data_IF_323633519363
#
_entry.id   IF_323633519363
#
_cell.length_a   1.000
_cell.length_b   1.000
_cell.length_c   1.000
_cell.angle_alpha   90.00
_cell.angle_beta   90.00
_cell.angle_gamma   90.00
#
_symmetry.space_group_name_H-M   'P 1'
#
loop_
_entity.id
_entity.type
_entity.pdbx_description
1 polymer ?
#
# COMPACT_ATOMS: atom_id res chain seq x y z
N UNK A 1 -20.06 36.31 -15.41
CA UNK A 1 -18.99 35.45 -15.67
C UNK A 1 -17.59 35.78 -14.31
N UNK A 2 -17.91 34.43 -13.47
CA UNK A 2 -17.10 34.77 -12.60
C UNK A 2 -15.97 34.43 -12.41
N UNK A 3 -14.58 35.22 -11.75
CA UNK A 3 -13.02 34.74 -11.95
C UNK A 3 -12.75 33.61 -11.65
N UNK A 4 -11.61 32.75 -11.99
CA UNK A 4 -11.11 31.87 -11.45
C UNK A 4 -11.22 31.75 -9.83
N UNK A 5 -10.61 32.78 -8.82
CA UNK A 5 -10.82 33.06 -7.76
C UNK A 5 -12.30 32.98 -7.12
N UNK A 6 -13.05 33.19 -7.71
CA UNK A 6 -14.57 32.74 -7.02
C UNK A 6 -14.88 31.39 -7.59
N UNK A 7 -14.64 31.02 -8.30
CA UNK A 7 -14.80 29.49 -8.61
C UNK A 7 -13.98 28.74 -7.27
N UNK A 8 -12.58 28.89 -7.28
CA UNK A 8 -11.93 28.60 -6.40
C UNK A 8 -12.73 28.68 -4.84
N UNK A 9 -13.39 29.57 -4.77
CA UNK A 9 -13.96 29.70 -2.78
C UNK A 9 -14.97 28.98 -3.16
N UNK A 10 -16.08 28.88 -4.25
CA UNK A 10 -16.81 27.83 -3.87
C UNK A 10 -16.24 26.34 -3.91
N UNK A 11 -15.34 26.08 -5.05
CA UNK A 11 -15.11 25.02 -4.86
C UNK A 11 -14.35 25.02 -3.14
N UNK A 12 -13.82 25.37 -2.80
CA UNK A 12 -13.34 25.03 -1.35
C UNK A 12 -14.89 25.46 -0.03
N UNK A 13 -15.78 26.13 -0.25
CA UNK A 13 -16.74 25.46 0.23
C UNK A 13 -17.39 24.57 0.73
N UNK A 14 -17.69 23.97 -0.67
CA UNK A 14 -18.33 23.08 -0.97
C UNK A 14 -17.43 21.49 -0.66
N UNK A 15 -16.16 21.63 -0.72
CA UNK A 15 -15.54 20.66 0.03
C UNK A 15 -15.55 20.47 1.28
N UNK A 16 -15.40 21.99 1.82
CA UNK A 16 -15.43 22.33 3.60
C UNK A 16 -16.76 21.59 4.08
N UNK A 17 -17.71 21.96 3.66
CA UNK A 17 -18.84 21.19 3.87
C UNK A 17 -18.92 19.52 3.89
N UNK A 18 -18.06 19.14 3.26
CA UNK A 18 -18.50 17.63 2.66
C UNK A 18 -17.38 16.91 4.07
N UNK A 19 -16.30 17.42 4.30
CA UNK A 19 -15.18 16.95 5.26
C UNK A 19 -15.20 17.16 6.44
N UNK A 20 -15.00 18.26 6.75
CA UNK A 20 -15.46 19.17 8.39
C UNK A 20 -16.76 19.10 8.69
N UNK A 21 -16.81 19.00 10.20
CA UNK A 21 -17.96 18.45 11.05
C UNK A 21 -18.41 20.28 11.32
N UNK A 22 -17.80 21.33 11.09
CA UNK A 22 -17.74 22.59 11.43
C UNK A 22 -17.53 23.55 10.06
N UNK A 23 -18.40 23.70 9.70
CA UNK A 23 -17.73 24.61 8.29
C UNK A 23 -17.04 26.12 8.60
N UNK A 24 -17.38 26.02 9.88
CA UNK A 24 -17.08 27.82 10.31
C UNK A 24 -15.25 28.01 10.99
N UNK A 25 -15.16 26.64 11.60
CA UNK A 25 -13.72 26.24 11.71
C UNK A 25 -12.62 26.42 10.87
N UNK A 26 -11.87 27.67 10.40
CA UNK A 26 -10.88 27.78 9.58
C UNK A 26 -9.15 27.01 10.09
N UNK A 27 -9.83 27.19 11.45
CA UNK A 27 -8.34 26.50 11.75
C UNK A 27 -7.72 25.12 12.04
N UNK A 28 -9.00 24.69 11.72
CA UNK A 28 -8.70 23.25 12.01
C UNK A 28 -7.54 22.62 11.07
N UNK A 29 -6.91 21.66 11.69
CA UNK A 29 -6.33 20.70 10.38
C UNK A 29 -7.17 20.01 9.22
N UNK A 30 -8.15 19.48 9.59
CA UNK A 30 -9.11 19.35 8.09
C UNK A 30 -9.20 20.67 7.40
N UNK A 31 -9.73 21.64 7.92
CA UNK A 31 -9.94 22.58 7.02
C UNK A 31 -8.55 23.05 6.03
N UNK A 32 -7.58 23.24 7.11
CA UNK A 32 -6.12 23.64 6.48
C UNK A 32 -5.76 22.83 5.35
N UNK A 33 -6.35 21.19 5.40
CA UNK A 33 -5.91 20.34 4.21
C UNK A 33 -6.56 20.23 3.07
N UNK A 34 -8.11 20.89 3.44
CA UNK A 34 -9.12 20.75 2.39
C UNK A 34 -8.66 22.21 1.39
N UNK A 35 -8.32 23.43 2.08
CA UNK A 35 -8.01 24.51 1.38
C UNK A 35 -6.37 24.50 0.72
N UNK A 36 -5.78 23.68 1.24
CA UNK A 36 -4.42 22.86 0.80
C UNK A 36 -4.87 22.22 -0.98
N UNK A 37 -5.90 21.39 -0.53
CA UNK A 37 -5.89 20.21 -1.92
C UNK A 37 -6.77 21.12 -2.98
N UNK A 38 -7.56 22.28 -2.58
CA UNK A 38 -8.22 23.70 -3.78
C UNK A 38 -7.07 24.04 -4.00
N UNK A 39 -5.65 24.28 -3.71
CA UNK A 39 -4.62 25.18 -4.24
C UNK A 39 -3.97 24.18 -4.86
N UNK A 40 -3.47 23.10 -4.77
CA UNK A 40 -3.11 21.91 -5.79
C UNK A 40 -3.62 21.72 -6.75
N UNK A 41 -5.27 21.85 -6.66
CA UNK A 41 -5.37 21.31 -8.19
C UNK A 41 -5.69 22.67 -9.07
N UNK A 42 -5.49 23.40 -8.41
CA UNK A 42 -5.49 24.98 -9.32
C UNK A 42 -3.95 24.90 -9.86
N UNK A 43 -2.77 24.77 -8.85
CA UNK A 43 -1.68 24.49 -9.58
C UNK A 43 -1.46 23.48 -10.27
N UNK A 44 -2.21 22.24 -10.46
CA UNK A 44 -2.20 21.10 -11.31
C UNK A 44 -2.76 21.76 -12.61
N UNK A 45 -4.11 22.21 -12.64
CA UNK A 45 -4.69 22.96 -13.87
C UNK A 45 -3.64 23.78 -14.48
N UNK A 46 -3.26 24.58 -13.67
CA UNK A 46 -2.01 25.71 -14.47
C UNK A 46 -0.79 25.20 -14.92
N UNK A 47 -0.15 24.08 -14.67
CA UNK A 47 0.86 23.39 -15.01
C UNK A 47 0.71 22.62 -16.29
N UNK A 48 -0.25 21.92 -15.96
CA UNK A 48 -0.88 21.27 -17.65
C UNK A 48 -0.84 22.29 -19.00
N UNK A 49 -1.18 23.54 -18.37
CA UNK A 49 -1.29 24.47 -19.57
C UNK A 49 0.14 24.72 -19.65
N UNK A 50 0.67 24.90 -18.59
CA UNK A 50 2.64 26.05 -18.44
C UNK A 50 3.52 25.06 -17.85
N UNK A 51 3.58 24.05 -18.72
CA UNK A 51 4.99 22.96 -18.36
C UNK A 51 6.29 23.91 -18.20
N UNK A 52 6.70 25.18 -18.94
CA UNK A 52 7.81 25.86 -18.56
C UNK A 52 8.37 25.92 -17.24
N UNK A 53 7.09 26.51 -16.12
CA UNK A 53 6.78 27.67 -15.03
C UNK A 53 7.43 26.88 -13.85
N UNK A 54 8.85 27.15 -13.39
CA UNK A 54 9.60 26.51 -12.14
C UNK A 54 9.05 27.16 -11.43
N UNK A 55 8.26 28.64 -11.25
CA UNK A 55 7.86 29.18 -10.16
C UNK A 55 7.16 27.94 -9.39
N UNK A 56 5.78 28.26 -10.39
CA UNK A 56 4.45 27.25 -9.80
C UNK A 56 4.94 25.69 -9.60
N UNK A 57 5.73 25.10 -10.58
CA UNK A 57 6.41 23.40 -9.67
C UNK A 57 6.93 23.86 -8.73
N UNK A 58 7.59 24.79 -8.20
CA UNK A 58 8.09 24.80 -7.22
C UNK A 58 6.73 24.85 -5.73
N UNK A 59 5.83 26.04 -6.03
CA UNK A 59 4.88 26.05 -5.23
C UNK A 59 4.03 24.90 -5.20
N UNK A 60 3.53 24.04 -6.02
CA UNK A 60 2.79 22.63 -6.10
C UNK A 60 3.74 21.74 -4.97
N UNK A 61 4.69 21.68 -5.20
CA UNK A 61 6.04 20.26 -4.47
C UNK A 61 5.87 20.90 -3.38
N UNK A 62 5.90 22.51 -2.58
CA UNK A 62 5.82 22.32 -1.26
C UNK A 62 4.37 22.66 -0.48
N UNK A 63 3.59 22.74 -1.65
CA UNK A 63 1.99 22.18 -1.24
C UNK A 63 1.98 20.92 -1.00
N UNK A 64 2.91 20.18 -1.49
CA UNK A 64 2.00 18.62 -1.60
C UNK A 64 2.64 18.19 -0.38
N UNK A 65 3.89 18.55 0.26
CA UNK A 65 4.44 18.24 1.36
C UNK A 65 4.26 18.66 2.27
N UNK A 66 3.39 20.38 2.50
CA UNK A 66 2.82 20.67 3.37
C UNK A 66 1.41 20.07 3.83
N UNK A 67 0.80 19.22 3.09
CA UNK A 67 -0.48 18.88 2.85
C UNK A 67 -0.10 17.32 3.41
N UNK A 68 1.08 16.12 2.92
CA UNK A 68 1.66 15.54 3.47
C UNK A 68 1.73 15.72 5.10
N UNK A 69 2.70 16.71 5.81
CA UNK A 69 2.71 17.24 6.92
C UNK A 69 1.69 16.93 7.91
N UNK A 70 0.81 17.97 7.35
CA UNK A 70 -0.77 17.99 8.40
C UNK A 70 -1.24 16.82 7.81
N UNK A 71 -1.64 16.00 7.14
CA UNK A 71 -2.04 14.50 7.10
C UNK A 71 -1.41 13.40 8.51
N UNK A 72 0.30 13.92 8.35
CA UNK A 72 1.06 12.93 9.62
C UNK A 72 1.00 13.20 10.99
N UNK A 73 0.04 14.90 10.92
CA UNK A 73 -0.20 15.36 12.45
C UNK A 73 -1.46 14.92 12.49
N UNK A 74 -2.21 15.15 11.74
CA UNK A 74 -3.88 14.41 12.16
C UNK A 74 -4.02 13.16 12.24
N UNK A 75 -3.15 11.93 11.41
CA UNK A 75 -2.99 10.71 12.33
C UNK A 75 -2.74 10.46 13.19
N UNK A 76 -2.03 11.29 13.78
CA UNK A 76 -1.22 11.18 15.40
C UNK A 76 -2.12 11.39 16.43
N UNK A 77 -2.79 12.29 15.77
CA UNK A 77 -3.78 13.39 16.89
C UNK A 77 -5.43 12.53 16.88
N UNK A 78 -5.70 12.52 15.73
CA UNK A 78 -7.11 11.85 15.40
C UNK A 78 -6.95 10.92 14.23
N UNK A 79 -7.37 9.34 14.70
CA UNK A 79 -7.56 8.72 13.42
C UNK A 79 -8.37 8.82 12.72
N UNK A 80 -9.64 8.77 13.82
CA UNK A 80 -10.81 8.14 12.60
C UNK A 80 -11.37 9.61 12.18
N UNK A 81 -10.90 11.08 12.44
CA UNK A 81 -10.96 12.21 11.70
C UNK A 81 -10.07 12.05 10.11
N UNK A 82 -8.66 11.67 10.24
CA UNK A 82 -8.03 10.92 9.23
C UNK A 82 -8.35 10.25 8.23
N UNK A 83 -9.07 9.46 8.43
CA UNK A 83 -9.34 8.10 7.36
C UNK A 83 -10.53 8.74 6.79
N UNK A 84 -11.48 9.66 7.48
CA UNK A 84 -12.38 10.37 7.29
C UNK A 84 -12.23 11.35 5.85
N UNK A 85 -10.97 12.59 6.33
CA UNK A 85 -10.65 12.78 5.38
C UNK A 85 -9.94 12.40 4.22
N UNK A 86 -8.94 11.27 4.43
CA UNK A 86 -8.62 10.79 3.13
C UNK A 86 -9.44 10.20 2.22
N UNK A 87 -10.75 9.63 3.04
CA UNK A 87 -11.71 9.06 1.99
C UNK A 87 -12.40 10.02 0.86
N UNK A 88 -13.03 11.44 1.40
CA UNK A 88 -13.78 11.92 1.60
C UNK A 88 -12.73 13.24 0.52
N UNK A 89 -11.40 13.08 -0.14
CA UNK A 89 -10.44 13.91 -0.60
C UNK A 89 -10.22 13.14 -1.68
N UNK A 90 -10.17 11.64 -1.13
CA UNK A 90 -9.86 10.79 -2.39
C UNK A 90 -7.64 10.84 -2.42
N UNK A 91 -7.34 10.96 -0.79
CA UNK A 91 -6.17 11.32 -0.72
C UNK A 91 -5.31 9.82 -0.17
N UNK A 92 -4.44 8.69 -1.03
CA UNK A 92 -3.70 7.89 -0.22
C UNK A 92 -2.96 8.45 0.50
N UNK A 93 -2.23 7.99 1.66
CA UNK A 93 -1.30 8.39 2.72
C UNK A 93 -0.17 7.60 2.77
N UNK A 94 0.75 7.97 1.75
CA UNK A 94 1.69 6.77 1.61
C UNK A 94 2.91 7.40 2.70
N UNK A 95 3.93 6.24 2.93
CA UNK A 95 4.81 6.58 4.18
C UNK A 95 6.14 6.63 3.25
N UNK A 96 6.90 7.59 3.82
CA UNK A 96 8.28 8.11 3.25
C UNK A 96 8.99 6.71 3.32
N UNK A 97 9.68 6.85 2.15
CA UNK A 97 10.84 5.88 2.40
C UNK A 97 11.88 5.89 3.43
N UNK A 98 12.22 5.15 4.33
CA UNK A 98 13.43 5.38 5.30
C UNK A 98 14.90 5.84 4.40
N UNK A 99 14.70 5.95 3.16
CA UNK A 99 16.63 6.01 2.51
C UNK A 99 16.20 6.93 1.12
N UNK A 100 16.82 7.83 0.81
CA UNK A 100 16.35 8.73 -0.50
C UNK A 100 17.44 8.28 -1.22
N UNK A 101 17.61 6.81 -1.92
CA UNK A 101 18.62 6.37 -2.56
C UNK A 101 18.33 6.34 -4.13
N UNK A 102 19.33 7.22 -4.87
CA UNK A 102 19.14 7.10 -6.27
C UNK A 102 19.29 5.49 -7.09
N UNK A 103 18.09 5.11 -8.15
CA UNK A 103 18.42 3.97 -8.41
C UNK A 103 19.21 4.40 -10.07
N UNK A 104 20.01 3.64 -9.66
CA UNK A 104 20.92 3.93 -11.10
C UNK A 104 20.98 2.80 -12.40
N UNK A 105 20.79 2.85 -13.24
CA UNK A 105 20.98 1.83 -14.11
C UNK A 105 21.66 0.68 -13.66
N UNK A 106 22.77 0.77 -13.03
CA UNK A 106 23.76 -0.86 -12.70
C UNK A 106 22.76 -1.24 -11.36
N UNK A 107 22.21 -0.73 -10.56
CA UNK A 107 21.83 -1.20 -9.09
C UNK A 107 20.33 -1.67 -9.80
N UNK A 108 19.91 -1.13 -10.77
CA UNK A 108 18.37 -1.58 -11.11
C UNK A 108 18.33 -2.75 -11.79
N UNK A 109 19.51 -2.95 -12.68
CA UNK A 109 20.07 -4.64 -13.56
C UNK A 109 20.21 -5.58 -12.59
N UNK A 110 21.30 -4.62 -11.92
CA UNK A 110 22.03 -5.87 -10.35
C UNK A 110 20.07 -6.79 -9.50
N UNK A 111 19.67 -5.72 -9.12
CA UNK A 111 18.44 -5.76 -8.22
C UNK A 111 17.41 -6.49 -8.73
N UNK A 112 17.18 -6.54 -10.16
CA UNK A 112 15.96 -6.96 -10.90
C UNK A 112 17.22 -8.74 -11.21
N UNK A 113 18.30 -8.86 -11.49
CA UNK A 113 18.72 -10.12 -11.75
C UNK A 113 18.58 -10.97 -9.91
N UNK A 114 18.93 -10.30 -8.88
CA UNK A 114 19.18 -10.95 -7.44
C UNK A 114 17.64 -11.38 -7.44
N UNK A 115 16.57 -10.72 -7.63
CA UNK A 115 15.45 -11.57 -7.82
C UNK A 115 14.89 -12.03 -8.36
N UNK A 116 15.09 -12.25 -9.48
CA UNK A 116 15.07 -13.20 -10.38
C UNK A 116 15.82 -14.79 -9.76
N UNK A 117 17.26 -14.36 -9.50
CA UNK A 117 18.17 -15.54 -8.91
C UNK A 117 17.59 -16.37 -7.59
N UNK A 118 16.85 -15.64 -7.09
CA UNK A 118 16.55 -15.71 -5.79
C UNK A 118 14.76 -16.34 -5.65
N UNK A 119 14.04 -15.94 -7.05
CA UNK A 119 12.93 -16.64 -6.80
C UNK A 119 13.24 -18.35 -7.71
N UNK A 120 13.89 -18.19 -8.93
CA UNK A 120 14.33 -19.19 -9.21
C UNK A 120 15.35 -20.51 -7.84
N UNK A 121 15.89 -19.93 -7.00
CA UNK A 121 16.44 -20.74 -6.03
C UNK A 121 15.55 -20.99 -4.92
N UNK A 122 14.40 -19.85 -4.66
CA UNK A 122 13.19 -20.92 -4.19
C UNK A 122 11.91 -21.90 -4.66
N UNK A 123 11.90 -22.10 -5.70
CA UNK A 123 11.78 -22.59 -6.71
C UNK A 123 12.35 -23.91 -6.71
N UNK A 124 13.44 -24.49 -6.73
CA UNK A 124 14.23 -25.50 -6.50
C UNK A 124 14.58 -25.43 -5.28
N UNK A 125 14.47 -25.15 -4.29
CA UNK A 125 14.14 -25.53 -3.28
C UNK A 125 12.82 -26.54 -2.96
N UNK A 126 11.82 -25.72 -2.92
CA UNK A 126 10.31 -26.59 -2.87
C UNK A 126 10.36 -27.40 -3.59
N UNK A 127 10.94 -27.90 -4.79
CA UNK A 127 11.06 -28.85 -5.59
C UNK A 127 12.03 -30.24 -5.09
N UNK A 128 13.03 -29.87 -4.38
CA UNK A 128 13.45 -30.71 -3.40
C UNK A 128 12.89 -31.28 -2.48
N UNK A 129 12.31 -29.96 -1.58
CA UNK A 129 11.13 -30.37 -0.47
C UNK A 129 10.44 -31.30 -0.83
N UNK A 130 9.67 -31.26 -2.19
CA UNK A 130 8.37 -31.96 -2.17
C UNK A 130 8.64 -33.35 -2.82
N UNK A 131 10.29 -33.73 -3.55
CA UNK A 131 10.77 -35.02 -3.22
C UNK A 131 10.99 -35.70 -2.51
N UNK A 132 11.43 -35.36 -1.21
CA UNK A 132 11.60 -35.41 -0.14
C UNK A 132 10.57 -36.34 0.64
N UNK A 133 9.65 -35.64 0.56
CA UNK A 133 8.50 -35.56 1.13
C UNK A 133 7.85 -36.80 0.40
N UNK A 134 7.73 -36.78 -0.85
CA UNK A 134 7.72 -37.96 -1.97
C UNK A 134 8.01 -39.26 -1.40
N UNK A 135 9.02 -39.52 -0.99
CA UNK A 135 10.30 -40.17 -1.27
C UNK A 135 10.03 -41.05 0.56
N UNK A 136 9.38 -40.02 1.63
CA UNK A 136 9.49 -40.45 2.74
C UNK A 136 8.35 -40.81 2.77
N UNK A 137 6.92 -40.10 2.30
CA UNK A 137 5.60 -41.16 1.78
C UNK A 137 5.97 -42.00 1.63
N UNK A 138 6.29 -42.75 0.31
CA UNK A 138 6.45 -44.09 -0.05
C UNK A 138 7.25 -44.62 0.93
N UNK A 139 8.30 -44.89 1.66
CA UNK A 139 9.19 -45.85 2.42
C UNK A 139 7.92 -46.32 3.40
N UNK A 140 6.84 -45.18 3.94
CA UNK A 140 5.95 -45.20 4.87
C UNK A 140 4.93 -46.24 4.83
N UNK A 141 4.62 -46.10 3.22
CA UNK A 141 3.61 -46.58 2.64
C UNK A 141 3.85 -48.35 2.25
N UNK A 142 5.62 -48.36 2.07
CA UNK A 142 5.71 -49.98 1.96
C UNK A 142 5.93 -49.89 3.52
N UNK A 143 6.42 -49.49 4.20
CA UNK A 143 6.55 -50.15 5.81
C UNK A 143 5.05 -50.82 6.34
N UNK A 144 3.97 -49.54 6.01
CA UNK A 144 2.57 -50.53 6.27
C UNK A 144 2.31 -50.96 5.90
N UNK A 145 2.58 -51.33 4.55
CA UNK A 145 2.27 -52.72 3.64
C UNK A 145 2.27 -54.30 3.93
N UNK A 146 3.54 -53.47 4.31
CA UNK A 146 4.75 -55.35 5.38
C UNK A 146 4.04 -55.16 6.30
N UNK A 147 3.52 -54.09 7.30
CA UNK A 147 3.10 -54.42 8.76
C UNK A 147 1.26 -55.11 8.34
N UNK A 148 0.67 -54.65 7.55
CA UNK A 148 -0.93 -55.25 6.81
C UNK A 148 -0.95 -56.21 6.81
N UNK A 149 0.31 -57.11 5.85
CA UNK A 149 0.36 -58.38 5.48
C UNK A 149 0.95 -59.47 6.71
N UNK A 150 1.43 -59.09 7.74
CA UNK A 150 1.69 -59.54 8.65
C UNK A 150 0.70 -60.07 9.90
N UNK A 151 -0.37 -58.83 9.86
CA UNK A 151 -1.46 -59.27 10.39
C UNK A 151 -2.91 -59.98 10.00
N UNK A 152 -2.45 -61.75 10.29
CA UNK A 152 -3.73 -62.28 10.17
C UNK A 152 -4.57 -62.37 11.27
N UNK A 153 -5.93 -62.48 11.15
CA UNK A 153 -6.94 -62.53 12.74
C UNK A 153 -6.72 -63.28 13.89
N UNK A 154 -6.71 -62.85 14.87
CA UNK A 154 -6.37 -63.86 16.45
C UNK A 154 -7.97 -63.47 16.18
N UNK A 155 -8.66 -64.51 15.94
CA UNK A 155 -9.94 -64.88 16.46
C UNK A 155 -10.50 -66.01 16.01
N UNK A 156 -11.21 -66.96 17.36
CA UNK A 156 -11.72 -67.94 17.80
C UNK A 156 -11.29 -68.97 17.60
N UNK A 157 -10.95 -69.61 18.63
CA UNK A 157 -10.45 -71.22 18.31
C UNK A 157 -12.03 -71.63 19.84
N UNK A 158 -13.05 -71.91 19.78
CA UNK A 158 -14.17 -72.32 20.33
C UNK A 158 -13.77 -73.70 21.04
N UNK A 159 -14.05 -73.67 22.13
CA UNK A 159 -13.83 -74.89 23.38
C UNK A 159 -15.17 -75.76 22.49
N UNK A 160 -14.71 -76.87 22.33
CA UNK A 160 -14.96 -78.20 22.63
C UNK A 160 -14.19 -79.30 22.68
#
# INVERSE_FOLDING_TARGET
>A
MGNQKEKLKVKKEQLMNKVVANPEDTSSLEARIVALTVKIQNYEEHMQKHRKDKAHKRYLMMSIDQRQKMLKNLRKTNYKVFEKTCKDLGIEYIFPPMYYRRAHRRWVAKKALCIRVYQEAQKLKKQKRALKAAAAAQKQRQMNQISSSQAKPEAIKENQ
#
